data_IF_851850702726
#
_entry.id   IF_851850702726
#
_cell.length_a   1.000
_cell.length_b   1.000
_cell.length_c   1.000
_cell.angle_alpha   90.00
_cell.angle_beta   90.00
_cell.angle_gamma   90.00
#
_symmetry.space_group_name_H-M   'P 1'
#
loop_
_entity.id
_entity.type
_entity.pdbx_description
1 polymer ?
#
# COMPACT_ATOMS: atom_id res chain seq x y z
N UNK A 1 -35.16 24.01 -27.87
CA UNK A 1 -34.03 22.92 -27.36
C UNK A 1 -33.32 23.59 -26.08
N UNK A 2 -33.94 23.72 -24.96
CA UNK A 2 -32.98 24.23 -23.71
C UNK A 2 -32.90 22.83 -22.99
N UNK A 3 -31.08 23.06 -22.88
CA UNK A 3 -30.64 22.47 -22.08
C UNK A 3 -31.01 21.97 -20.51
N UNK A 4 -31.14 20.93 -19.91
CA UNK A 4 -31.38 19.91 -18.67
C UNK A 4 -30.48 20.30 -18.13
N UNK A 5 -29.43 21.73 -17.19
CA UNK A 5 -29.04 21.75 -16.13
C UNK A 5 -29.61 21.38 -14.52
N UNK A 6 -29.73 20.09 -14.55
CA UNK A 6 -29.79 19.32 -13.07
C UNK A 6 -29.10 19.81 -12.09
N UNK A 7 -29.25 21.20 -11.93
CA UNK A 7 -28.87 21.95 -10.66
C UNK A 7 -28.34 21.15 -9.22
N UNK A 8 -27.67 20.59 -8.74
CA UNK A 8 -27.47 20.72 -7.24
C UNK A 8 -28.28 21.23 -6.52
N UNK A 9 -29.50 20.84 -5.99
CA UNK A 9 -29.97 21.65 -5.23
C UNK A 9 -30.00 21.43 -3.65
N UNK A 10 -29.76 22.17 -2.90
CA UNK A 10 -29.51 22.09 -1.67
C UNK A 10 -30.54 21.13 -0.83
N UNK A 11 -30.40 20.00 -1.03
CA UNK A 11 -31.09 19.04 -0.09
C UNK A 11 -30.52 19.23 1.65
N UNK A 12 -30.96 20.80 1.85
CA UNK A 12 -31.00 20.56 3.27
C UNK A 12 -32.66 20.10 3.66
N UNK A 13 -32.50 19.34 3.18
CA UNK A 13 -33.90 18.01 4.25
C UNK A 13 -33.38 17.15 5.00
N UNK A 14 -33.21 17.69 6.42
CA UNK A 14 -33.70 16.86 7.08
C UNK A 14 -33.35 15.12 7.78
N UNK A 15 -32.10 14.90 7.13
CA UNK A 15 -31.15 13.63 7.87
C UNK A 15 -29.86 14.15 8.62
N UNK A 16 -29.94 15.36 8.90
CA UNK A 16 -28.72 15.81 9.57
C UNK A 16 -29.39 15.16 11.39
N UNK A 17 -29.16 13.88 11.56
CA UNK A 17 -29.40 13.58 12.95
C UNK A 17 -27.99 14.51 13.82
N UNK A 18 -28.04 15.72 14.32
CA UNK A 18 -27.22 16.42 15.31
C UNK A 18 -27.62 15.56 16.77
N UNK A 19 -26.88 14.19 16.42
CA UNK A 19 -26.96 13.82 17.71
C UNK A 19 -25.89 14.45 18.67
N UNK A 20 -26.70 15.69 19.80
CA UNK A 20 -25.26 15.92 20.54
C UNK A 20 -23.72 16.31 20.68
N UNK A 21 -24.52 17.57 18.99
CA UNK A 21 -23.77 18.62 18.44
C UNK A 21 -22.71 17.38 17.10
N UNK A 22 -22.42 16.55 17.51
CA UNK A 22 -22.09 15.76 16.03
C UNK A 22 -22.58 16.26 14.57
N UNK A 23 -22.32 16.66 13.67
CA UNK A 23 -22.66 16.74 12.13
C UNK A 23 -22.49 15.35 11.41
N UNK A 24 -23.51 14.61 11.87
CA UNK A 24 -23.13 13.55 11.13
C UNK A 24 -23.11 13.79 9.57
N UNK A 25 -22.12 13.42 8.41
CA UNK A 25 -22.02 13.75 7.22
C UNK A 25 -22.53 12.37 6.35
N UNK A 26 -23.97 12.60 6.22
CA UNK A 26 -24.26 11.77 5.09
C UNK A 26 -23.52 11.12 3.73
N UNK A 27 -23.18 9.85 3.09
CA UNK A 27 -22.66 10.13 2.10
C UNK A 27 -22.78 10.73 0.96
N UNK A 28 -24.20 11.23 0.78
CA UNK A 28 -24.61 11.63 -0.08
C UNK A 28 -24.53 13.32 -0.48
N UNK A 29 -24.03 13.87 1.39
CA UNK A 29 -24.09 14.86 1.58
C UNK A 29 -21.93 15.07 1.40
N UNK A 30 -21.82 14.07 1.70
CA UNK A 30 -20.48 14.52 1.53
C UNK A 30 -20.18 14.22 -0.24
N UNK A 31 -20.33 13.61 -1.03
CA UNK A 31 -20.08 13.73 -2.41
C UNK A 31 -20.33 15.18 -3.33
N UNK A 32 -21.64 15.65 -2.72
CA UNK A 32 -21.92 17.02 -2.85
C UNK A 32 -20.87 17.94 -2.61
N UNK A 33 -20.72 18.03 -1.29
CA UNK A 33 -19.91 19.29 -0.55
C UNK A 33 -18.20 18.89 -2.05
N UNK A 34 -18.07 17.40 -1.87
CA UNK A 34 -16.58 17.10 -1.80
C UNK A 34 -16.40 17.75 -3.71
N UNK A 35 -17.73 17.73 -4.21
CA UNK A 35 -17.73 17.93 -5.65
C UNK A 35 -17.39 19.87 -6.15
N UNK A 36 -18.49 20.47 -5.03
CA UNK A 36 -17.89 21.99 -5.30
C UNK A 36 -17.11 22.49 -4.32
N UNK A 37 -16.34 21.59 -3.15
CA UNK A 37 -15.12 21.99 -2.61
C UNK A 37 -14.62 21.06 -2.22
N UNK A 38 -13.59 20.72 -3.38
CA UNK A 38 -12.50 19.20 -3.09
C UNK A 38 -11.73 19.44 -1.95
N UNK A 39 -11.19 20.70 -1.39
CA UNK A 39 -10.42 20.34 -0.43
C UNK A 39 -10.53 20.32 1.00
N UNK A 40 -11.94 20.44 1.15
CA UNK A 40 -12.51 19.93 2.56
C UNK A 40 -13.38 18.39 2.18
N UNK A 41 -12.58 17.95 1.54
CA UNK A 41 -12.27 16.03 1.19
C UNK A 41 -11.71 15.42 2.56
N UNK A 42 -10.69 15.49 2.70
CA UNK A 42 -10.26 15.45 4.16
C UNK A 42 -10.50 15.67 5.48
N UNK A 43 -10.90 16.91 5.95
CA UNK A 43 -11.67 17.64 6.62
C UNK A 43 -13.21 16.68 7.21
N UNK A 44 -13.90 16.61 6.34
CA UNK A 44 -14.78 15.62 6.51
C UNK A 44 -15.11 13.94 6.78
N UNK A 45 -13.85 13.60 6.13
CA UNK A 45 -13.24 12.00 6.10
C UNK A 45 -12.81 11.92 7.62
N UNK A 46 -12.22 12.76 8.12
CA UNK A 46 -11.35 13.17 9.47
C UNK A 46 -12.70 12.97 10.39
N UNK A 47 -13.63 13.94 9.83
CA UNK A 47 -14.64 14.70 11.05
C UNK A 47 -15.03 12.89 11.77
N UNK A 48 -15.69 12.05 11.11
CA UNK A 48 -16.41 10.55 11.96
C UNK A 48 -15.96 9.42 11.05
N UNK A 49 -14.70 8.87 11.26
CA UNK A 49 -13.83 7.97 10.76
C UNK A 49 -14.62 6.65 10.87
N UNK A 50 -15.32 6.35 12.15
CA UNK A 50 -16.26 5.00 12.30
C UNK A 50 -17.68 5.11 11.19
N UNK A 51 -17.97 6.37 10.74
CA UNK A 51 -18.95 5.94 9.78
C UNK A 51 -18.39 6.27 8.32
N UNK A 52 -17.42 6.87 8.17
CA UNK A 52 -16.87 5.97 6.62
C UNK A 52 -16.36 4.87 6.70
N UNK A 53 -15.97 4.13 7.69
CA UNK A 53 -15.43 3.21 7.44
C UNK A 53 -16.60 2.03 7.65
N UNK A 54 -17.77 2.62 8.53
CA UNK A 54 -18.91 1.78 8.53
C UNK A 54 -19.94 1.79 7.16
N UNK A 55 -20.05 3.11 6.54
CA UNK A 55 -20.53 3.13 5.53
C UNK A 55 -19.88 2.95 4.06
N UNK A 56 -18.47 2.52 3.76
CA UNK A 56 -17.39 2.77 2.87
C UNK A 56 -17.62 3.19 1.66
N UNK A 57 -18.90 2.06 1.24
CA UNK A 57 -19.18 1.61 -0.35
C UNK A 57 -20.07 2.83 -0.64
N UNK A 58 -20.64 3.45 0.25
CA UNK A 58 -21.48 4.52 -0.31
C UNK A 58 -20.88 5.87 -0.32
N UNK A 59 -19.39 5.68 0.17
CA UNK A 59 -18.63 7.43 0.43
C UNK A 59 -18.52 7.70 -1.44
N UNK A 60 -17.97 6.58 -1.89
CA UNK A 60 -17.30 6.29 -3.14
C UNK A 60 -15.99 7.50 -3.08
N UNK A 61 -14.76 7.15 -2.29
CA UNK A 61 -13.78 7.34 -1.93
C UNK A 61 -13.04 7.96 -3.00
N UNK A 62 -12.54 6.63 -3.92
CA UNK A 62 -11.66 6.20 -5.14
C UNK A 62 -10.49 6.46 -4.54
N UNK A 63 -9.96 5.61 -4.95
CA UNK A 63 -8.71 4.24 -4.32
C UNK A 63 -7.70 5.31 -4.23
N UNK A 64 -7.28 6.49 -4.71
CA UNK A 64 -6.45 7.54 -4.58
C UNK A 64 -6.18 8.18 -2.91
N UNK A 65 -8.02 8.09 -2.85
CA UNK A 65 -7.91 8.59 -1.33
C UNK A 65 -8.47 7.59 -0.28
N UNK A 66 -8.56 6.27 -0.75
CA UNK A 66 -8.95 5.42 0.16
C UNK A 66 -6.75 5.12 0.41
N UNK A 67 -6.13 5.09 -0.11
CA UNK A 67 -4.48 4.65 0.22
C UNK A 67 -3.50 6.19 1.05
N UNK A 68 -4.38 7.54 0.82
CA UNK A 68 -4.20 8.95 1.83
C UNK A 68 -4.60 8.33 3.07
N UNK A 69 -6.07 7.91 3.14
CA UNK A 69 -6.76 7.40 4.54
C UNK A 69 -5.32 6.64 5.00
N UNK A 70 -4.82 5.47 4.47
CA UNK A 70 -4.35 4.81 5.40
C UNK A 70 -3.08 5.59 6.50
N UNK A 71 -2.30 6.70 5.78
CA UNK A 71 -1.84 7.21 6.10
C UNK A 71 -2.59 8.37 7.40
N UNK A 72 -3.52 8.64 7.34
CA UNK A 72 -3.78 9.71 7.98
C UNK A 72 -4.36 9.09 9.63
N UNK A 73 -3.90 10.29 10.62
CA UNK A 73 -4.11 9.67 12.43
C UNK A 73 -4.91 9.47 12.61
N UNK A 74 -6.98 9.43 12.15
CA UNK A 74 -7.34 9.62 12.25
C UNK A 74 -8.38 8.22 12.28
N UNK A 75 -7.38 7.60 10.88
CA UNK A 75 -7.33 6.12 10.33
C UNK A 75 -6.36 4.91 11.07
N UNK A 76 -5.59 5.49 12.01
CA UNK A 76 -5.05 4.82 12.54
C UNK A 76 -5.38 3.42 12.76
N UNK A 77 -6.07 2.72 13.59
CA UNK A 77 -6.76 1.69 13.95
C UNK A 77 -7.91 1.13 13.10
N UNK A 78 -7.76 1.95 12.15
CA UNK A 78 -8.58 1.36 10.38
C UNK A 78 -7.73 0.53 9.59
N UNK A 79 -6.32 0.80 10.16
CA UNK A 79 -5.71 0.27 8.56
C UNK A 79 -5.83 -0.84 8.59
N UNK A 80 -5.61 -1.46 9.02
CA UNK A 80 -6.36 -3.24 8.17
C UNK A 80 -7.69 -3.15 7.73
N UNK A 81 -8.62 -2.99 8.28
CA UNK A 81 -10.13 -2.62 7.40
C UNK A 81 -9.74 -1.87 6.07
N UNK A 82 -9.17 -0.79 5.92
CA UNK A 82 -8.98 0.02 4.58
C UNK A 82 -8.21 -0.93 3.71
N UNK A 83 -7.30 -1.55 4.09
CA UNK A 83 -6.52 -2.49 3.11
C UNK A 83 -6.92 -3.46 2.51
N UNK A 84 -7.72 -4.04 3.24
CA UNK A 84 -8.83 -5.24 2.91
C UNK A 84 -9.91 -4.37 2.33
N UNK A 85 -10.32 -3.23 1.89
CA UNK A 85 -11.39 -2.84 1.07
C UNK A 85 -10.55 -2.43 -0.34
N UNK A 86 -9.21 -2.19 -0.34
CA UNK A 86 -8.89 -1.87 -1.82
C UNK A 86 -8.72 -3.01 -2.61
N UNK A 87 -9.65 -2.57 -3.83
CA UNK A 87 -9.70 -3.66 -4.63
C UNK A 87 -8.54 -3.91 -5.44
N UNK A 88 -7.60 -5.05 -5.43
CA UNK A 88 -6.55 -5.68 -6.33
C UNK A 88 -6.45 -5.31 -7.37
N UNK A 89 -7.38 -5.25 -8.24
CA UNK A 89 -7.43 -4.74 -9.55
C UNK A 89 -7.41 -3.81 -10.12
N UNK A 90 -7.96 -2.65 -9.13
CA UNK A 90 -7.76 -1.63 -9.55
C UNK A 90 -6.77 -0.57 -9.26
N UNK A 91 -5.11 -1.45 -8.88
CA UNK A 91 -3.91 -0.65 -8.61
C UNK A 91 -3.42 -0.95 -9.55
N UNK A 92 -2.92 0.22 -10.21
CA UNK A 92 -2.37 0.94 -10.98
C UNK A 92 -0.74 1.15 -10.70
N UNK A 93 0.16 1.56 -11.52
CA UNK A 93 1.35 1.48 -11.03
C UNK A 93 1.47 3.02 -10.14
N UNK A 94 0.84 3.97 -9.92
CA UNK A 94 0.84 5.04 -9.09
C UNK A 94 0.28 4.52 -7.67
N UNK A 95 -0.41 3.93 -7.84
CA UNK A 95 -0.81 3.56 -6.90
C UNK A 95 -0.47 2.47 -6.17
N UNK A 96 0.63 1.54 -6.41
CA UNK A 96 1.37 0.39 -6.25
C UNK A 96 2.60 1.27 -5.77
N UNK A 97 3.03 2.16 -6.04
CA UNK A 97 4.91 2.94 -5.49
C UNK A 97 3.58 3.63 -4.35
N UNK A 98 2.62 4.36 -4.42
CA UNK A 98 1.95 4.94 -2.62
C UNK A 98 1.91 3.68 -1.87
N UNK A 99 1.56 2.52 -2.43
CA UNK A 99 1.33 1.25 -1.39
C UNK A 99 2.72 0.88 -0.81
N UNK A 100 3.66 0.38 -2.08
CA UNK A 100 5.06 0.42 -1.22
C UNK A 100 5.78 1.28 -0.28
N UNK A 101 5.35 2.55 -0.77
CA UNK A 101 5.69 3.50 -0.23
C UNK A 101 5.35 4.12 1.68
N UNK A 102 4.15 3.54 1.70
CA UNK A 102 2.94 3.17 2.92
C UNK A 102 4.20 1.69 3.70
N UNK A 103 4.09 0.64 3.05
CA UNK A 103 4.55 -0.59 3.89
C UNK A 103 6.16 -0.21 4.12
N UNK A 104 7.05 0.56 3.40
CA UNK A 104 8.52 1.30 4.43
C UNK A 104 8.02 1.94 6.02
N UNK A 105 6.74 2.44 5.99
CA UNK A 105 7.07 3.21 7.32
C UNK A 105 6.74 2.38 8.23
N UNK A 106 7.62 2.65 9.49
CA UNK A 106 8.02 1.94 10.68
C UNK A 106 6.59 1.18 11.44
N UNK A 107 5.63 1.91 11.53
CA UNK A 107 4.10 1.54 12.20
C UNK A 107 3.15 1.11 10.91
N UNK A 108 2.97 -0.08 10.46
CA UNK A 108 2.44 -0.02 9.47
C UNK A 108 1.34 -1.78 9.63
N UNK A 109 0.28 -2.03 9.74
CA UNK A 109 -0.71 -2.67 8.98
C UNK A 109 -0.30 -3.01 7.91
N UNK A 110 0.00 -4.78 7.40
CA UNK A 110 0.14 -5.16 6.59
C UNK A 110 -0.71 -6.54 5.64
N UNK A 111 -0.92 -5.90 4.12
CA UNK A 111 -1.56 -6.79 3.55
C UNK A 111 -0.49 -7.63 2.49
N UNK A 112 -0.35 -8.59 2.60
CA UNK A 112 0.29 -9.51 1.63
C UNK A 112 -0.15 -9.29 0.24
N UNK A 113 -1.25 -9.79 0.17
CA UNK A 113 -1.98 -9.60 -1.42
C UNK A 113 -1.82 -8.79 -2.43
N UNK A 114 -1.96 -7.58 -1.65
CA UNK A 114 -1.56 -5.67 -1.94
C UNK A 114 -0.68 -5.26 -2.07
N UNK A 115 0.55 -5.98 -0.80
CA UNK A 115 2.08 -5.96 -1.11
C UNK A 115 2.71 -6.78 -2.42
N UNK A 116 1.76 -7.99 -2.71
CA UNK A 116 2.57 -8.52 -3.93
C UNK A 116 2.05 -8.09 -5.44
N UNK A 117 0.95 -7.63 -4.83
CA UNK A 117 0.25 -7.08 -6.33
C UNK A 117 0.97 -5.42 -6.90
N UNK A 118 1.25 -4.37 -5.48
CA UNK A 118 1.80 -3.58 -5.71
C UNK A 118 3.21 -3.64 -6.21
N UNK A 119 3.98 -4.75 -5.58
CA UNK A 119 5.44 -5.11 -5.71
C UNK A 119 5.58 -5.43 -7.92
N UNK A 120 4.21 -6.06 -8.20
CA UNK A 120 4.10 -6.52 -9.53
C UNK A 120 3.77 -5.08 -10.22
N UNK A 121 3.16 -4.54 -9.85
CA UNK A 121 2.12 -3.13 -10.80
C UNK A 121 3.33 -2.33 -11.02
N UNK A 122 3.97 -1.84 -9.38
CA UNK A 122 5.07 -0.95 -9.47
C UNK A 122 6.55 -0.35 -10.43
N UNK A 123 7.04 0.63 -11.15
CA UNK A 123 7.63 0.92 -11.93
C UNK A 123 9.08 1.11 -11.56
N UNK A 124 8.83 1.44 -10.35
CA UNK A 124 10.30 1.87 -9.64
C UNK A 124 10.78 1.19 -8.49
N UNK A 125 12.02 0.59 -9.30
CA UNK A 125 13.03 -0.75 -8.70
C UNK A 125 13.62 -0.27 -7.34
N UNK A 126 14.29 0.51 -7.04
CA UNK A 126 14.60 1.36 -5.88
C UNK A 126 13.47 1.11 -4.73
N UNK A 127 11.98 1.86 -4.58
CA UNK A 127 11.22 1.58 -4.06
C UNK A 127 11.01 0.16 -3.77
N UNK A 128 10.72 -0.78 -4.47
CA UNK A 128 10.57 -2.11 -4.52
C UNK A 128 11.52 -2.65 -3.59
N UNK A 129 12.47 -2.64 -3.89
CA UNK A 129 13.99 -2.37 -2.78
C UNK A 129 13.91 -2.71 -1.23
N UNK A 130 13.55 -1.18 -1.57
CA UNK A 130 13.60 -0.42 -0.40
C UNK A 130 12.09 -0.96 0.82
N UNK A 131 10.54 -1.54 0.00
CA UNK A 131 9.82 -1.89 0.43
C UNK A 131 9.99 -3.62 0.98
N UNK A 132 10.67 -4.10 0.22
CA UNK A 132 11.22 -5.21 0.72
C UNK A 132 12.20 -4.99 1.45
N UNK A 133 13.14 -4.82 1.54
CA UNK A 133 14.20 -4.37 2.97
C UNK A 133 13.68 -4.21 4.34
N UNK A 134 12.42 -2.98 4.13
CA UNK A 134 11.48 -2.80 5.23
C UNK A 134 10.71 -4.13 5.89
N UNK A 135 9.81 -4.99 4.89
CA UNK A 135 9.31 -5.85 5.24
C UNK A 135 9.95 -7.40 5.70
N UNK A 136 11.25 -7.44 5.12
CA UNK A 136 11.56 -8.87 5.69
C UNK A 136 12.79 -8.14 6.89
N UNK A 137 13.23 -6.85 7.34
CA UNK A 137 13.97 -6.62 8.49
C UNK A 137 12.84 -6.82 10.05
N UNK A 138 11.65 -6.44 9.43
CA UNK A 138 10.70 -6.84 10.38
C UNK A 138 9.82 -8.01 10.60
N UNK A 139 10.19 -8.73 10.46
CA UNK A 139 9.85 -10.12 9.93
C UNK A 139 8.42 -9.78 9.65
N UNK A 140 8.00 -9.18 9.02
CA UNK A 140 6.37 -9.38 8.63
C UNK A 140 5.98 -10.25 7.37
N UNK A 141 6.82 -10.55 6.32
CA UNK A 141 6.82 -11.23 5.43
C UNK A 141 7.57 -12.75 5.89
N UNK A 142 6.99 -13.77 5.83
CA UNK A 142 7.15 -14.72 6.29
C UNK A 142 8.10 -15.24 5.23
N UNK A 143 9.23 -15.96 5.84
CA UNK A 143 10.77 -16.13 4.87
C UNK A 143 10.11 -17.31 3.62
N UNK A 144 8.99 -17.93 3.90
CA UNK A 144 8.72 -18.77 2.92
C UNK A 144 7.52 -18.17 1.87
N UNK A 145 7.04 -17.32 2.43
CA UNK A 145 6.44 -16.50 1.23
C UNK A 145 7.14 -15.81 0.10
N UNK A 146 8.32 -15.22 0.49
CA UNK A 146 9.36 -14.38 -0.60
C UNK A 146 9.14 -14.67 -1.91
N UNK A 147 9.74 -16.38 -1.96
CA UNK A 147 9.96 -16.49 -3.75
C UNK A 147 8.67 -16.65 -4.47
N UNK A 148 8.00 -16.94 -3.96
CA UNK A 148 6.17 -16.27 -4.33
C UNK A 148 5.96 -14.60 -4.89
N UNK A 149 6.74 -14.11 -3.95
CA UNK A 149 6.78 -12.50 -4.39
C UNK A 149 7.24 -12.27 -5.44
N UNK A 150 9.06 -12.79 -5.03
CA UNK A 150 9.91 -12.49 -6.18
C UNK A 150 9.59 -13.24 -7.58
N UNK A 151 8.97 -14.30 -7.49
CA UNK A 151 8.61 -14.73 -9.03
C UNK A 151 7.43 -13.92 -9.84
N UNK A 152 6.56 -13.35 -8.93
CA UNK A 152 5.72 -12.35 -9.23
C UNK A 152 6.10 -11.06 -9.66
N UNK A 153 7.09 -10.41 -8.96
CA UNK A 153 7.37 -9.15 -9.67
C UNK A 153 8.42 -9.38 -10.61
N UNK A 154 9.46 -10.39 -10.80
CA UNK A 154 10.19 -10.54 -11.98
C UNK A 154 11.58 -9.27 -11.86
N UNK A 155 12.47 -9.22 -12.99
CA UNK A 155 13.27 -8.03 -13.52
C UNK A 155 14.71 -8.04 -11.94
N UNK A 156 14.79 -6.93 -11.32
CA UNK A 156 15.66 -6.77 -10.21
C UNK A 156 15.74 -8.04 -9.24
N UNK A 157 14.45 -8.51 -9.13
CA UNK A 157 14.16 -9.96 -7.77
C UNK A 157 14.52 -11.19 -8.75
N UNK A 158 14.76 -11.38 -9.83
CA UNK A 158 15.12 -12.57 -10.74
C UNK A 158 16.62 -13.47 -10.06
N UNK A 159 16.00 -14.81 -9.84
CA UNK A 159 16.70 -15.59 -9.21
C UNK A 159 16.93 -15.73 -7.73
N UNK A 160 16.04 -15.03 -6.78
CA UNK A 160 15.89 -14.93 -5.59
C UNK A 160 14.69 -16.03 -5.17
N UNK A 161 13.96 -16.55 -6.29
CA UNK A 161 12.99 -17.78 -6.25
C UNK A 161 13.65 -18.76 -6.21
N UNK A 162 14.47 -18.99 -6.81
CA UNK A 162 15.68 -20.38 -7.16
C UNK A 162 16.39 -20.85 -6.13
N UNK A 163 16.32 -21.75 -5.01
CA UNK A 163 17.45 -22.44 -3.93
C UNK A 163 18.59 -22.38 -5.20
N UNK A 164 19.84 -22.53 -4.01
CA UNK A 164 21.29 -22.56 -5.18
C UNK A 164 21.27 -21.89 -6.10
N UNK A 165 21.02 -20.88 -6.57
CA UNK A 165 21.18 -20.00 -7.36
C UNK A 165 22.30 -18.76 -7.07
N UNK A 166 23.19 -17.80 -7.56
CA UNK A 166 23.57 -16.70 -6.77
C UNK A 166 22.56 -15.60 -7.70
N UNK A 167 21.78 -15.08 -6.33
CA UNK A 167 21.30 -13.51 -6.99
C UNK A 167 22.55 -12.16 -6.70
N UNK A 168 21.85 -11.87 -7.75
CA UNK A 168 23.01 -10.72 -7.98
C UNK A 168 22.06 -8.94 -8.04
N UNK A 169 22.85 -8.63 -7.94
CA UNK A 169 22.14 -6.67 -7.85
C UNK A 169 23.21 -5.42 -8.07
N UNK A 170 23.09 -4.42 -8.80
CA UNK A 170 23.47 -3.59 -9.09
C UNK A 170 23.88 -2.73 -7.92
N UNK A 171 25.21 -2.39 -7.36
CA UNK A 171 25.17 -1.35 -6.78
C UNK A 171 24.70 0.49 -6.76
N UNK A 172 24.16 0.60 -7.80
CA UNK A 172 23.63 1.75 -8.23
C UNK A 172 22.20 1.67 -7.88
N UNK A 173 21.65 0.64 -7.48
CA UNK A 173 20.42 0.22 -7.24
C UNK A 173 20.21 1.22 -5.88
N UNK A 174 19.64 2.21 -4.99
CA UNK A 174 19.28 2.54 -4.09
C UNK A 174 18.84 1.77 -3.05
N UNK A 175 19.27 1.24 -1.83
CA UNK A 175 19.01 0.46 -1.10
C UNK A 175 19.82 -1.06 -0.94
N UNK A 176 20.22 -1.34 -2.54
CA UNK A 176 20.71 -2.92 -2.81
C UNK A 176 21.74 -3.14 -1.62
N UNK A 177 22.44 -2.52 -0.70
CA UNK A 177 23.31 -3.52 0.51
C UNK A 177 22.61 -3.36 1.27
N UNK A 178 21.52 -3.10 2.08
CA UNK A 178 20.69 -3.06 2.68
C UNK A 178 19.59 -4.80 2.33
N UNK A 179 19.57 -4.66 1.30
CA UNK A 179 18.67 -5.32 0.91
C UNK A 179 19.16 -6.74 0.78
N UNK A 180 20.12 -6.89 0.46
CA UNK A 180 20.93 -7.68 0.83
C UNK A 180 21.67 -8.49 1.97
N UNK A 181 21.68 -7.28 2.94
CA UNK A 181 22.00 -7.76 4.53
C UNK A 181 20.85 -7.97 5.02
N UNK A 182 19.73 -7.54 4.72
CA UNK A 182 18.36 -7.95 5.26
C UNK A 182 18.23 -9.55 4.99
N UNK A 183 18.26 -9.44 3.10
CA UNK A 183 18.37 -11.36 2.50
C UNK A 183 19.14 -12.22 4.13
N UNK A 184 20.41 -11.89 3.88
CA UNK A 184 21.68 -12.65 4.83
C UNK A 184 21.34 -12.85 6.08
N UNK A 185 20.72 -11.81 6.97
CA UNK A 185 20.38 -12.08 8.23
C UNK A 185 19.45 -12.87 8.67
N UNK A 186 18.58 -12.97 7.72
CA UNK A 186 17.45 -13.87 7.88
C UNK A 186 17.63 -15.18 6.83
N UNK A 187 18.74 -15.63 6.62
CA UNK A 187 19.19 -16.84 6.06
C UNK A 187 18.44 -17.29 5.17
N UNK A 188 18.15 -16.04 4.23
CA UNK A 188 17.33 -16.63 2.74
C UNK A 188 18.95 -16.72 1.58
N UNK A 189 19.88 -15.75 2.06
CA UNK A 189 21.00 -15.75 0.81
C UNK A 189 22.41 -15.73 1.76
N UNK A 190 22.97 -16.72 1.61
CA UNK A 190 24.49 -16.74 2.05
C UNK A 190 25.18 -15.48 2.30
N UNK A 191 26.62 -15.29 2.42
CA UNK A 191 27.04 -14.09 2.71
C UNK A 191 27.54 -13.28 1.93
N UNK A 192 26.91 -12.29 1.74
CA UNK A 192 26.86 -10.89 0.44
C UNK A 192 28.26 -10.69 0.49
N UNK A 193 28.54 -10.86 -0.97
CA UNK A 193 29.86 -10.38 -1.61
C UNK A 193 29.76 -9.79 -2.77
N UNK A 194 31.58 -8.44 -2.98
CA UNK A 194 31.09 -7.82 -3.62
C UNK A 194 31.76 -8.40 -5.13
N UNK A 195 31.40 -7.85 -5.97
CA UNK A 195 31.95 -8.81 -7.47
C UNK A 195 31.50 -7.01 -8.08
N UNK A 196 32.58 -7.26 -8.61
CA UNK A 196 32.81 -5.67 -9.47
C UNK A 196 31.55 -4.32 -9.14
N UNK A 197 30.76 -4.29 -10.12
CA UNK A 197 29.71 -3.33 -9.53
C UNK A 197 28.22 -4.23 -8.84
N UNK A 198 28.15 -4.85 -8.21
CA UNK A 198 27.31 -5.80 -7.91
C UNK A 198 27.26 -6.47 -6.24
N UNK A 199 26.36 -6.45 -6.19
CA UNK A 199 26.59 -7.46 -4.89
C UNK A 199 25.75 -8.43 -5.41
N UNK A 200 26.38 -9.66 -4.26
CA UNK A 200 25.70 -11.38 -4.52
C UNK A 200 25.82 -11.94 -3.93
N UNK A 201 25.05 -13.14 -3.51
CA UNK A 201 24.78 -13.65 -2.53
C UNK A 201 24.03 -15.55 -2.84
N UNK A 202 24.10 -16.27 -2.54
CA UNK A 202 23.70 -17.16 -2.65
C UNK A 202 22.66 -17.86 -2.27
N UNK A 203 21.58 -17.74 -2.76
CA UNK A 203 19.93 -18.44 -2.21
C UNK A 203 20.11 -20.17 -1.64
N UNK A 204 19.68 -19.86 -0.34
CA UNK A 204 20.39 -20.86 0.33
C UNK A 204 18.59 -21.53 0.36
N UNK A 205 19.48 -22.92 0.65
CA UNK A 205 17.98 -24.26 0.76
C UNK A 205 16.97 -24.26 1.81
N UNK A 206 16.19 -23.78 1.66
CA UNK A 206 15.05 -23.53 2.91
C UNK A 206 14.61 -25.54 3.25
N UNK A 207 15.32 -24.74 4.51
CA UNK A 207 14.51 -26.58 5.70
C UNK A 207 13.22 -26.43 4.87
N UNK A 208 12.61 -27.78 4.58
CA UNK A 208 11.17 -27.54 4.99
C UNK A 208 10.71 -27.78 5.92
N UNK A 209 9.54 -27.38 6.69
CA UNK A 209 9.63 -27.01 8.46
C UNK A 209 8.18 -28.18 8.22
#
# INVERSE_FOLDING_TARGET
MSTNTLGCQPYLKKDNIVDNGIVSISPSSYQCIIKGHPHLSKYLLCKNPDIVIAEWNDFVLGINTEIKMISWIEYKDYQSVILNKINLESVTPSIADALLSYFCKSENEFNLALYTKAMEKSNNQALKVLASTCCIAKRIIAVNELPNIFAKTKGIFEGLEKQGEVYSISKQIEGALHFMDALHQFKYIGKVKEKGDYFTGQVLKRKSK
#
